data_IF_803646216981
#
_entry.id   IF_803646216981
#
_cell.length_a   1.000
_cell.length_b   1.000
_cell.length_c   1.000
_cell.angle_alpha   90.00
_cell.angle_beta   90.00
_cell.angle_gamma   90.00
#
_symmetry.space_group_name_H-M   'P 1'
#
loop_
_entity.id
_entity.type
_entity.pdbx_description
1 polymer ?
#
# COMPACT_ATOMS: atom_id res chain seq x y z
N UNK A 1 -14.51 -13.09 -0.07
CA UNK A 1 -13.69 -11.69 -0.27
C UNK A 1 -12.30 -11.47 1.02
N UNK A 2 -11.58 -11.42 0.25
CA UNK A 2 -10.38 -11.72 1.08
C UNK A 2 -9.95 -10.08 2.11
N UNK A 3 -9.74 -9.97 3.29
CA UNK A 3 -9.33 -9.20 4.03
C UNK A 3 -8.66 -7.83 3.23
N UNK A 4 -8.42 -6.52 3.90
CA UNK A 4 -7.47 -5.61 3.34
C UNK A 4 -6.23 -6.29 3.44
N UNK A 5 -6.01 -6.53 4.93
CA UNK A 5 -4.97 -7.28 5.15
C UNK A 5 -4.24 -7.92 4.44
N UNK A 6 -4.86 -9.27 4.10
CA UNK A 6 -4.53 -10.48 3.50
C UNK A 6 -4.49 -9.58 1.59
N UNK A 7 -5.06 -8.94 0.90
CA UNK A 7 -4.81 -8.20 -0.24
C UNK A 7 -3.32 -7.58 -0.23
N UNK A 8 -3.45 -6.86 0.77
CA UNK A 8 -1.80 -6.15 1.05
C UNK A 8 -0.71 -7.20 1.30
N UNK A 9 -0.86 -7.99 1.88
CA UNK A 9 0.11 -9.53 2.01
C UNK A 9 0.52 -9.84 0.59
N UNK A 10 -0.20 -10.23 0.14
CA UNK A 10 -0.39 -10.59 -1.24
C UNK A 10 0.38 -9.69 -2.01
N UNK A 11 -0.01 -8.00 -2.29
CA UNK A 11 0.91 -7.50 -3.43
C UNK A 11 1.99 -7.29 -2.63
N UNK A 12 2.12 -7.26 -1.41
CA UNK A 12 4.00 -7.29 -0.97
C UNK A 12 4.97 -8.30 -1.33
N UNK A 13 4.01 -9.58 -1.12
CA UNK A 13 4.77 -10.86 -1.53
C UNK A 13 5.36 -10.63 -3.39
N UNK A 14 4.66 -10.24 -4.06
CA UNK A 14 4.77 -9.79 -4.97
C UNK A 14 5.73 -9.38 -5.51
N UNK A 15 6.38 -8.40 -4.39
CA UNK A 15 7.23 -7.49 -4.57
C UNK A 15 8.51 -8.27 -4.11
N UNK A 16 9.54 -8.25 -5.41
CA UNK A 16 11.25 -8.79 -4.73
C UNK A 16 11.79 -7.54 -3.29
N UNK A 17 12.54 -8.33 -2.82
CA UNK A 17 13.12 -7.22 -1.84
C UNK A 17 13.80 -6.50 -1.97
N UNK A 18 14.30 -5.76 -3.23
CA UNK A 18 14.85 -4.70 -3.67
C UNK A 18 13.22 -3.69 -3.64
N UNK A 19 12.76 -4.24 -4.46
CA UNK A 19 11.26 -3.13 -4.65
C UNK A 19 10.55 -3.26 -3.47
N UNK A 20 10.51 -4.07 -2.31
CA UNK A 20 10.29 -4.32 -0.71
C UNK A 20 10.83 -3.00 0.03
N UNK A 21 11.92 -2.84 -0.21
CA UNK A 21 13.04 -1.87 -0.15
C UNK A 21 12.84 -0.20 0.07
N UNK A 22 12.06 -0.31 -1.48
CA UNK A 22 12.05 1.05 -2.12
C UNK A 22 10.84 1.51 -1.66
N UNK A 23 9.80 0.23 -1.42
CA UNK A 23 8.12 0.21 -1.05
C UNK A 23 7.96 1.05 0.44
N UNK A 24 8.48 0.48 1.88
CA UNK A 24 9.14 0.86 2.58
C UNK A 24 9.94 2.12 2.54
N UNK A 25 10.69 2.88 1.98
CA UNK A 25 10.96 4.10 1.53
C UNK A 25 10.58 5.18 0.95
N UNK A 26 9.49 4.73 0.51
CA UNK A 26 8.42 6.00 -0.20
C UNK A 26 7.39 5.84 0.80
N UNK A 27 7.01 4.60 1.80
CA UNK A 27 6.29 4.85 3.13
C UNK A 27 6.95 6.37 4.55
N UNK A 28 7.78 6.05 4.14
CA UNK A 28 8.69 7.52 4.99
C UNK A 28 8.83 8.87 4.24
N UNK A 29 8.66 9.07 2.50
CA UNK A 29 8.88 10.30 1.76
C UNK A 29 7.61 11.13 2.30
N UNK A 30 8.04 12.34 3.10
CA UNK A 30 7.20 13.43 3.48
C UNK A 30 6.66 13.65 1.92
N UNK A 31 5.51 14.37 1.65
CA UNK A 31 5.30 14.79 0.75
C UNK A 31 4.32 14.17 -0.71
N UNK A 32 5.14 12.79 -0.05
CA UNK A 32 4.84 11.68 -1.46
C UNK A 32 3.06 10.68 -1.39
N UNK A 33 2.95 10.51 -0.67
CA UNK A 33 1.61 10.34 -0.20
C UNK A 33 0.32 11.54 0.14
N UNK A 34 0.15 12.24 -1.14
CA UNK A 34 -0.84 13.10 -0.79
C UNK A 34 -2.27 13.32 -0.05
N UNK A 35 -1.87 13.86 0.96
CA UNK A 35 -2.49 14.08 1.52
C UNK A 35 -2.64 12.62 3.14
N UNK A 36 -1.92 12.10 3.47
CA UNK A 36 -1.26 11.04 4.32
C UNK A 36 -0.20 11.85 5.01
N UNK A 37 0.45 11.41 6.36
CA UNK A 37 1.49 11.21 7.24
C UNK A 37 2.00 10.28 7.00
N UNK A 38 3.46 10.24 6.38
CA UNK A 38 4.57 9.53 6.61
C UNK A 38 4.67 8.45 7.66
N UNK A 39 4.57 6.89 7.32
CA UNK A 39 5.21 6.32 8.63
C UNK A 39 6.87 6.75 9.18
N UNK A 40 7.07 6.53 10.59
CA UNK A 40 8.18 7.20 10.38
C UNK A 40 9.37 5.93 9.77
N UNK A 41 10.88 6.44 9.39
CA UNK A 41 11.97 5.07 8.87
C UNK A 41 12.18 4.23 9.76
N UNK A 42 11.85 4.37 11.30
CA UNK A 42 12.30 3.57 12.40
C UNK A 42 11.74 2.61 13.18
N UNK A 43 10.34 2.69 12.32
CA UNK A 43 9.51 1.79 12.38
C UNK A 43 9.57 0.76 11.25
N UNK A 44 9.55 1.49 10.19
CA UNK A 44 9.86 0.43 9.09
C UNK A 44 10.94 -0.20 8.54
N UNK A 45 12.30 0.09 9.29
CA UNK A 45 13.50 -0.65 9.20
C UNK A 45 13.99 -1.81 9.14
N UNK A 46 13.40 -2.83 10.40
CA UNK A 46 13.37 -3.74 10.36
C UNK A 46 11.91 -4.70 10.26
N UNK A 47 11.03 -3.96 9.82
CA UNK A 47 9.67 -4.74 9.80
C UNK A 47 9.82 -5.79 8.27
N UNK A 48 9.61 -6.94 8.36
CA UNK A 48 9.12 -7.70 7.54
C UNK A 48 7.63 -7.04 6.70
N UNK A 49 7.01 -7.96 5.63
CA UNK A 49 6.16 -7.72 4.92
C UNK A 49 4.82 -7.73 5.52
N UNK A 50 4.26 -8.98 6.56
CA UNK A 50 3.57 -8.86 7.91
C UNK A 50 3.87 -8.05 8.36
N UNK A 51 4.63 -7.74 8.87
CA UNK A 51 4.85 -6.53 9.90
C UNK A 51 4.15 -5.03 9.40
N UNK A 52 4.95 -4.36 8.35
CA UNK A 52 4.68 -3.84 7.26
C UNK A 52 2.73 -3.51 7.29
N UNK A 53 2.42 -5.01 6.70
CA UNK A 53 0.77 -4.65 6.55
C UNK A 53 0.33 -4.23 7.67
N UNK A 54 0.76 -4.52 8.80
CA UNK A 54 0.07 -4.41 10.50
C UNK A 54 0.28 -2.64 10.63
N UNK A 55 1.95 -2.27 10.45
CA UNK A 55 1.85 -1.02 10.58
C UNK A 55 1.01 0.10 9.30
N UNK A 56 0.83 -0.29 8.39
CA UNK A 56 0.52 0.62 7.42
C UNK A 56 -1.48 0.08 7.71
N UNK A 57 -1.90 -0.74 7.90
CA UNK A 57 -3.50 -0.88 8.64
C UNK A 57 -3.46 0.08 9.91
N UNK A 58 -2.43 -0.13 10.84
CA UNK A 58 -2.57 0.56 12.14
C UNK A 58 -2.72 2.26 11.94
N UNK A 59 -1.74 2.33 10.94
CA UNK A 59 -1.30 3.96 10.34
C UNK A 59 -2.30 4.63 9.69
N UNK A 60 -2.83 3.88 9.14
CA UNK A 60 -4.33 4.20 7.56
C UNK A 60 -5.24 3.79 7.62
N UNK A 61 -5.31 2.72 8.44
CA UNK A 61 -6.47 2.18 8.16
C UNK A 61 -7.44 1.38 7.43
N UNK A 62 -8.92 1.98 7.24
CA UNK A 62 -9.40 1.85 6.28
C UNK A 62 -8.49 2.28 4.39
N UNK A 63 -7.64 3.21 4.76
CA UNK A 63 -7.09 3.95 3.61
C UNK A 63 -5.68 3.39 3.49
N UNK A 64 -5.60 1.71 3.64
CA UNK A 64 -3.93 1.53 3.53
C UNK A 64 -4.04 0.53 2.13
N UNK A 65 -4.67 0.36 1.50
CA UNK A 65 -5.27 -0.19 0.15
C UNK A 65 -5.07 1.37 -0.94
N UNK A 66 -5.39 2.56 -0.40
CA UNK A 66 -5.37 3.59 -1.10
C UNK A 66 -3.67 4.09 -1.68
N UNK A 67 -3.10 4.34 -0.02
CA UNK A 67 -1.93 4.65 0.06
C UNK A 67 -0.64 3.60 -0.51
N UNK A 68 -1.02 1.85 -0.87
CA UNK A 68 -0.23 1.34 -1.26
C UNK A 68 -0.71 1.66 -3.02
N UNK A 69 -1.71 1.55 -3.43
CA UNK A 69 -1.74 2.02 -5.08
C UNK A 69 -0.95 2.93 -5.19
N UNK A 70 -1.21 4.71 -4.48
CA UNK A 70 0.09 5.28 -4.59
C UNK A 70 1.44 5.00 -4.58
N UNK A 71 1.85 4.87 -3.63
CA UNK A 71 3.06 4.42 -3.53
C UNK A 71 3.43 3.16 -5.01
N UNK A 72 2.95 2.36 -5.19
CA UNK A 72 2.94 0.89 -6.57
C UNK A 72 3.17 2.49 -7.59
N UNK A 73 2.19 3.14 -7.88
CA UNK A 73 2.04 4.07 -9.05
C UNK A 73 3.70 5.19 -9.24
N UNK A 74 4.15 5.38 -8.03
CA UNK A 74 5.24 6.36 -7.56
C UNK A 74 6.45 5.08 -8.15
N UNK A 75 6.16 3.95 -7.64
CA UNK A 75 7.38 2.76 -8.39
C UNK A 75 7.00 2.52 -9.41
N UNK A 76 5.75 2.97 -10.59
CA UNK A 76 6.19 2.61 -11.93
C UNK A 76 5.74 1.00 -11.66
N UNK A 77 4.99 0.35 -10.95
CA UNK A 77 4.58 -0.80 -10.32
C UNK A 77 3.33 -1.20 -10.29
N UNK A 78 2.49 -0.49 -10.81
CA UNK A 78 0.77 -0.40 -11.26
C UNK A 78 0.61 -2.16 -11.78
N UNK A 79 1.39 -2.90 -12.22
CA UNK A 79 1.05 -3.94 -12.79
C UNK A 79 0.63 -5.00 -11.65
N UNK A 80 1.18 -4.69 -10.50
CA UNK A 80 0.88 -5.38 -9.37
C UNK A 80 -0.11 -5.08 -8.61
N UNK A 81 -0.13 -4.18 -8.07
CA UNK A 81 -1.53 -3.98 -7.88
C UNK A 81 -2.90 -4.34 -8.93
N UNK A 82 -2.60 -4.15 -10.31
CA UNK A 82 -3.82 -4.87 -10.80
C UNK A 82 -4.35 -6.20 -10.78
N UNK A 83 -3.10 -7.17 -10.21
CA UNK A 83 -3.44 -8.92 -10.15
C UNK A 83 -3.91 -8.70 -9.43
N UNK A 84 -4.07 -8.10 -8.16
CA UNK A 84 -4.89 -8.12 -6.85
C UNK A 84 -5.61 -7.44 -6.26
N UNK A 85 -5.88 -6.22 -7.07
CA UNK A 85 -7.44 -5.15 -7.43
C UNK A 85 -8.66 -5.64 -7.46
N UNK A 86 -8.11 -7.08 -8.39
CA UNK A 86 -9.76 -7.99 -9.02
C UNK A 86 -10.51 -8.66 -7.83
N UNK A 87 -9.42 -8.74 -6.48
CA UNK A 87 -10.42 -9.10 -5.53
C UNK A 87 -10.63 -8.18 -4.36
N UNK A 88 -10.52 -6.66 -4.26
CA UNK A 88 -11.27 -6.09 -4.03
C UNK A 88 -12.39 -5.10 -4.76
N UNK A 89 -13.40 -6.28 -3.68
CA UNK A 89 -15.18 -5.79 -4.41
C UNK A 89 -15.06 -4.34 -4.47
N UNK A 90 -15.36 -4.00 -5.80
CA UNK A 90 -15.90 -2.54 -5.99
C UNK A 90 -16.89 -2.48 -5.52
N UNK A 91 -16.93 -1.39 -4.70
CA UNK A 91 -18.46 -0.77 -4.21
C UNK A 91 -18.84 -0.15 -5.49
N UNK A 92 -19.59 -0.12 -6.22
CA UNK A 92 -20.02 -0.02 -7.40
C UNK A 92 -20.80 1.79 -6.97
N UNK A 93 -20.48 2.61 -7.90
CA UNK A 93 -21.01 4.35 -7.20
C UNK A 93 -20.44 4.75 -6.27
N UNK A 94 -19.23 5.72 -6.54
CA UNK A 94 -19.07 7.18 -6.91
C UNK A 94 -18.74 7.61 -8.20
N UNK A 95 -19.76 7.62 -8.76
CA UNK A 95 -19.82 9.13 -10.05
C UNK A 95 -20.11 10.19 -8.87
N UNK A 96 -18.29 10.46 -9.65
CA UNK A 96 -18.29 12.09 -9.25
C UNK A 96 -18.01 12.79 -10.79
N UNK A 97 -19.37 13.05 -10.85
CA UNK A 97 -19.39 13.75 -12.31
C UNK A 97 -19.21 15.17 -11.74
N UNK A 98 -17.90 15.96 -12.44
CA UNK A 98 -18.05 17.60 -12.61
C UNK A 98 -19.38 17.96 -13.37
#
# INVERSE_FOLDING_TARGET
MSSPSEILLGILDDLGDQDFGRFKWYLWQDGVLEGFKPILKSKLETLQREGTVDEMCQTYNTHALEVTKMVLEKMKKKGVWQKHSKNISQPEGKSWKC
#
